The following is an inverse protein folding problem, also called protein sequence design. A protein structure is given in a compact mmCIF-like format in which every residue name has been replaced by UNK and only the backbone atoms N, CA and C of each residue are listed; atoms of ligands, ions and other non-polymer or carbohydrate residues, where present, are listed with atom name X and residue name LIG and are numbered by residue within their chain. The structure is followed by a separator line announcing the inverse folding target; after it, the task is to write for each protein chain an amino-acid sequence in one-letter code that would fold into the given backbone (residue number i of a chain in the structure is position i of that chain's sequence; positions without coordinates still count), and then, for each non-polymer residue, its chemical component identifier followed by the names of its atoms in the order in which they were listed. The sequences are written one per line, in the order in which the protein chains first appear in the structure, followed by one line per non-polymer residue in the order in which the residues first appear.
data_IF_585097921225
#
_entry.id   IF_585097921225
#
_cell.length_a   1.000
_cell.length_b   1.000
_cell.length_c   1.000
_cell.angle_alpha   90.00
_cell.angle_beta   90.00
_cell.angle_gamma   90.00
#
_symmetry.space_group_name_H-M   'P 1'
#
loop_
_entity.id
_entity.type
_entity.pdbx_description
1 polymer ?
#
# COMPACT_ATOMS: atom_id res chain seq x y z
N UNK A 1 10.12 10.41 -4.56
CA UNK A 1 11.48 10.26 -4.03
C UNK A 1 12.35 11.62 -3.75
N UNK A 2 11.89 12.97 -4.31
CA UNK A 2 12.33 14.29 -4.50
C UNK A 2 12.02 15.20 -3.28
N UNK A 3 10.84 14.71 -2.98
CA UNK A 3 10.44 15.67 -1.58
C UNK A 3 11.17 15.41 -0.14
N UNK A 4 11.27 16.14 0.87
CA UNK A 4 12.61 16.26 1.68
C UNK A 4 11.82 15.05 3.19
N UNK A 5 12.12 13.87 3.27
CA UNK A 5 11.54 12.91 4.53
C UNK A 5 12.80 12.27 4.88
N UNK A 6 12.62 11.75 5.68
CA UNK A 6 13.52 10.62 6.68
C UNK A 6 12.87 9.11 6.43
N UNK A 7 11.43 9.66 6.86
CA UNK A 7 10.58 8.09 6.96
C UNK A 7 9.49 8.48 6.40
N UNK A 8 8.86 7.03 5.29
CA UNK A 8 7.66 7.69 4.77
C UNK A 8 6.43 5.91 5.00
N UNK A 9 5.38 6.38 5.54
CA UNK A 9 4.98 5.44 5.60
C UNK A 9 3.62 5.42 4.62
N UNK A 10 3.30 4.74 3.73
CA UNK A 10 2.02 4.31 2.67
C UNK A 10 0.90 3.50 2.88
N UNK A 11 0.14 4.25 2.71
CA UNK A 11 -0.83 3.89 3.42
C UNK A 11 -1.76 2.89 1.84
N UNK A 12 -2.04 2.16 1.31
CA UNK A 12 -2.73 1.81 0.47
C UNK A 12 -3.92 2.04 0.15
N UNK A 13 -3.94 2.40 -1.22
CA UNK A 13 -5.54 3.28 -1.50
C UNK A 13 -6.15 3.67 -0.42
N UNK A 14 -5.61 5.06 -0.08
CA UNK A 14 -5.77 5.93 0.89
C UNK A 14 -6.22 7.27 0.03
N UNK A 15 -7.64 7.10 0.54
CA UNK A 15 -8.33 8.49 -0.46
C UNK A 15 -7.91 10.00 0.66
N UNK A 16 -7.50 10.91 -0.01
CA UNK A 16 -7.58 12.48 0.95
C UNK A 16 -8.48 12.51 1.60
N UNK A 17 -9.65 12.51 0.69
CA UNK A 17 -11.00 12.89 1.64
C UNK A 17 -11.39 12.05 2.87
N UNK A 18 -10.97 11.00 2.80
CA UNK A 18 -11.57 9.65 3.94
C UNK A 18 -10.34 9.85 4.52
N UNK A 19 -8.96 10.41 4.20
CA UNK A 19 -8.21 10.55 5.63
C UNK A 19 -8.32 11.79 6.37
N UNK A 20 -8.62 12.46 5.83
CA UNK A 20 -8.85 14.19 6.31
C UNK A 20 -10.46 14.12 7.11
N UNK A 21 -10.86 13.12 6.91
CA UNK A 21 -12.26 13.65 7.76
C UNK A 21 -12.24 12.23 9.01
N UNK A 22 -11.02 11.52 8.77
CA UNK A 22 -11.00 10.68 9.97
C UNK A 22 -9.64 10.80 10.89
N UNK A 23 -8.50 11.48 10.71
CA UNK A 23 -7.12 11.32 10.59
C UNK A 23 -7.22 11.69 12.89
N UNK A 24 -6.97 10.82 12.91
CA UNK A 24 -6.41 10.99 14.89
C UNK A 24 -4.96 11.92 14.55
N UNK A 25 -4.10 11.44 13.82
CA UNK A 25 -2.74 11.71 13.73
C UNK A 25 -2.03 13.54 14.02
N UNK A 26 -1.63 13.60 14.71
CA UNK A 26 -1.05 15.00 14.86
C UNK A 26 0.00 15.52 13.62
N UNK A 27 -0.10 16.71 12.88
CA UNK A 27 0.90 17.15 11.75
C UNK A 27 -0.08 17.66 11.08
N UNK A 28 0.88 18.28 10.38
CA UNK A 28 0.15 19.43 9.11
C UNK A 28 0.05 18.63 7.95
N UNK A 29 -1.21 18.21 7.65
CA UNK A 29 -2.09 17.76 6.64
C UNK A 29 -2.02 18.46 5.47
N UNK A 30 -1.51 17.88 4.29
CA UNK A 30 -1.59 18.83 2.97
C UNK A 30 -2.21 17.51 1.85
N UNK A 31 -2.10 17.69 0.49
CA UNK A 31 -2.28 16.63 -0.32
C UNK A 31 -0.91 16.76 -1.31
N UNK A 32 -0.70 15.33 -1.75
CA UNK A 32 -0.28 15.01 -3.28
C UNK A 32 -1.33 14.91 -4.50
N UNK A 33 -0.56 14.97 -5.71
CA UNK A 33 -1.34 13.83 -7.04
C UNK A 33 0.04 13.13 -7.07
N UNK A 34 -0.50 12.08 -6.43
CA UNK A 34 -0.25 10.74 -7.02
C UNK A 34 0.16 10.43 -8.34
N UNK A 35 1.00 10.06 -9.25
CA UNK A 35 1.21 9.56 -10.90
C UNK A 35 0.36 8.49 -11.01
N UNK A 36 0.27 7.73 -10.37
CA UNK A 36 -0.39 6.42 -10.27
C UNK A 36 -2.36 6.58 -9.87
N UNK A 37 -2.98 5.60 -10.17
CA UNK A 37 -3.98 5.44 -9.79
C UNK A 37 -4.44 3.89 -9.27
N UNK A 38 -3.32 3.08 -9.67
CA UNK A 38 -3.14 1.49 -8.48
C UNK A 38 -1.36 0.94 -7.95
N UNK A 39 -1.42 0.03 -6.99
CA UNK A 39 0.12 0.23 -6.94
C UNK A 39 1.24 -0.01 -8.00
N UNK A 40 0.77 -0.90 -8.68
CA UNK A 40 2.04 -0.96 -9.48
C UNK A 40 2.36 0.35 -10.63
N UNK A 41 1.24 0.86 -10.92
CA UNK A 41 1.61 1.95 -11.48
C UNK A 41 2.10 3.03 -10.86
N UNK A 42 1.85 3.06 -9.07
CA UNK A 42 3.17 3.81 -8.28
C UNK A 42 4.11 3.76 -8.46
N UNK A 43 4.42 1.85 -8.12
CA UNK A 43 5.75 1.35 -8.02
C UNK A 43 6.54 1.49 -9.53
N UNK A 44 6.01 1.58 -10.72
CA UNK A 44 6.49 1.21 -12.28
C UNK A 44 7.17 2.59 -12.13
N UNK A 45 6.43 4.07 -12.02
CA UNK A 45 6.41 5.45 -12.03
C UNK A 45 7.48 6.02 -11.05
N UNK A 46 7.78 5.47 -9.87
CA UNK A 46 8.40 6.24 -8.88
C UNK A 46 9.27 5.30 -8.89
N UNK A 47 9.85 3.79 -9.23
CA UNK A 47 10.99 3.28 -8.70
C UNK A 47 11.48 2.66 -10.18
N UNK A 48 10.62 1.92 -11.10
CA UNK A 48 11.89 1.61 -12.26
C UNK A 48 12.52 2.46 -12.88
N UNK A 49 13.65 1.54 -13.47
CA UNK A 49 15.05 2.61 -13.67
C UNK A 49 15.79 3.76 -12.96
N UNK A 50 15.24 3.21 -11.54
CA UNK A 50 16.23 4.39 -10.53
C UNK A 50 17.03 3.07 -9.57
N UNK A 51 17.95 4.26 -8.79
CA UNK A 51 18.09 3.35 -7.86
C UNK A 51 17.99 4.06 -6.46
N UNK A 52 17.60 3.54 -5.43
CA UNK A 52 17.77 3.85 -4.05
C UNK A 52 18.08 3.41 -2.82
N UNK A 53 19.56 3.39 -3.11
CA UNK A 53 20.46 2.33 -1.93
C UNK A 53 20.83 2.65 -0.51
N UNK A 54 19.90 4.11 -0.74
CA UNK A 54 20.25 4.89 0.72
C UNK A 54 18.64 4.38 1.84
N UNK A 55 17.89 3.57 0.79
CA UNK A 55 16.36 3.61 1.29
C UNK A 55 16.18 2.30 1.66
N UNK A 56 15.45 1.68 2.64
CA UNK A 56 14.80 0.19 2.94
C UNK A 56 13.69 0.23 2.62
N UNK A 57 13.37 -0.64 1.84
CA UNK A 57 11.64 -0.68 1.53
C UNK A 57 10.75 -1.95 2.19
N UNK A 58 9.87 -1.53 3.44
CA UNK A 58 9.27 -2.68 4.14
C UNK A 58 7.78 -3.07 3.55
N UNK A 59 7.67 -3.85 2.84
CA UNK A 59 5.80 -4.17 2.32
C UNK A 59 5.18 -5.26 2.65
N UNK A 60 3.71 -4.66 2.90
CA UNK A 60 3.22 -5.81 2.90
C UNK A 60 2.18 -5.92 1.75
N UNK A 61 2.98 -5.30 0.41
CA UNK A 61 2.58 -5.50 -1.26
C UNK A 61 3.31 -6.07 -1.83
N UNK A 62 3.69 -7.30 -2.36
CA UNK A 62 4.34 -8.14 -3.69
C UNK A 62 4.73 -7.72 -4.77
N UNK A 63 3.78 -6.40 -5.43
CA UNK A 63 3.54 -6.25 -6.90
C UNK A 63 4.90 -6.00 -7.19
N UNK A 64 5.80 -5.11 -6.41
CA UNK A 64 7.17 -4.92 -6.60
C UNK A 64 7.88 -6.08 -7.29
N UNK A 65 7.60 -7.58 -6.97
CA UNK A 65 7.99 -8.54 -8.05
C UNK A 65 7.92 -9.08 -8.93
N UNK A 66 6.65 -8.34 -9.52
CA UNK A 66 6.14 -7.93 -10.76
C UNK A 66 7.22 -6.97 -11.58
N UNK A 67 7.07 -6.59 -11.16
CA UNK A 67 8.09 -5.03 -12.02
C UNK A 67 9.62 -5.45 -11.85
N UNK A 68 10.15 -6.24 -11.84
CA UNK A 68 11.76 -6.67 -10.88
C UNK A 68 12.50 -5.62 -10.73
N UNK A 69 11.65 -5.22 -9.30
CA UNK A 69 12.35 -3.84 -8.58
C UNK A 69 13.77 -4.34 -7.32
N UNK A 70 13.57 -5.26 -7.82
CA UNK A 70 14.44 -6.33 -6.61
C UNK A 70 15.73 -5.81 -5.90
N UNK A 71 16.55 -5.16 -6.97
CA UNK A 71 17.62 -4.08 -6.65
C UNK A 71 17.68 -2.91 -6.64
N UNK A 72 16.30 -2.61 -6.63
CA UNK A 72 16.23 -0.71 -6.70
C UNK A 72 16.73 -0.28 -5.34
N UNK A 73 16.23 -0.81 -4.27
CA UNK A 73 16.54 -0.89 -2.52
C UNK A 73 17.86 -0.97 -2.31
N UNK A 74 18.20 -0.73 -1.24
CA UNK A 74 19.30 -0.97 -0.43
C UNK A 74 19.00 -2.47 0.15
N UNK A 75 17.36 -2.28 0.80
CA UNK A 75 16.94 -3.81 0.95
C UNK A 75 15.12 -3.66 0.97
N UNK A 76 14.20 -5.33 0.46
CA UNK A 76 13.19 -5.40 0.38
C UNK A 76 13.21 -6.21 1.52
N UNK A 77 12.07 -5.66 2.83
CA UNK A 77 11.67 -6.66 3.45
C UNK A 77 10.11 -7.22 3.60
N UNK A 78 10.09 -8.49 2.81
CA UNK A 78 8.97 -8.59 2.60
C UNK A 78 7.84 -9.12 3.74
N UNK A 79 7.11 -8.44 4.38
CA UNK A 79 6.22 -8.91 5.34
C UNK A 79 5.00 -9.66 5.26
N UNK A 80 4.57 -9.89 3.51
CA UNK A 80 3.89 -10.62 2.79
C UNK A 80 4.20 -11.77 2.80
N UNK A 81 5.40 -12.07 2.75
CA UNK A 81 6.11 -13.84 2.47
C UNK A 81 5.54 -14.48 3.88
N UNK A 82 5.86 -13.52 5.14
CA UNK A 82 6.03 -14.46 6.39
C UNK A 82 4.83 -14.10 7.22
N UNK A 83 3.75 -12.87 6.73
CA UNK A 83 3.09 -12.54 7.64
C UNK A 83 1.28 -12.52 7.19
N UNK A 84 1.24 -13.32 6.20
CA UNK A 84 0.18 -13.55 5.39
C UNK A 84 -1.03 -14.02 6.64
N UNK A 85 -1.86 -13.35 6.78
CA UNK A 85 -2.89 -13.96 7.76
C UNK A 85 -4.27 -14.37 6.56
N UNK A 86 -4.29 -16.08 6.76
CA UNK A 86 -4.97 -16.72 5.93
C UNK A 86 -6.67 -16.55 5.77
N UNK A 87 -7.00 -16.11 7.42
CA UNK A 87 -8.23 -15.73 7.86
C UNK A 87 -8.50 -14.19 7.19
N UNK A 88 -8.07 -13.54 7.22
CA UNK A 88 -8.46 -12.09 6.78
C UNK A 88 -8.12 -11.64 5.41
N UNK A 89 -7.11 -12.57 4.56
CA UNK A 89 -6.38 -12.51 3.36
C UNK A 89 -5.72 -11.12 3.18
N UNK A 90 -4.61 -10.88 3.77
CA UNK A 90 -4.25 -9.82 3.86
C UNK A 90 -2.62 -10.05 5.08
N UNK A 91 -1.84 -8.92 5.01
CA UNK A 91 -1.11 -8.49 6.01
C UNK A 91 -1.90 -7.73 6.77
N UNK A 92 -1.66 -7.76 8.09
CA UNK A 92 -2.18 -6.87 9.28
C UNK A 92 -1.27 -5.95 9.91
N UNK A 93 -1.92 -4.38 10.21
CA UNK A 93 -0.83 -3.82 10.71
C UNK A 93 0.42 -4.08 11.56
N UNK A 94 -0.68 -4.77 12.76
CA UNK A 94 0.85 -5.34 13.71
C UNK A 94 1.94 -5.73 13.23
N UNK A 95 2.03 -6.53 12.19
CA UNK A 95 2.90 -7.30 11.37
C UNK A 95 3.66 -6.22 10.66
N UNK A 96 3.12 -5.06 9.81
CA UNK A 96 3.64 -3.77 9.44
C UNK A 96 4.84 -2.95 9.83
N UNK A 97 4.14 -2.52 11.36
CA UNK A 97 4.76 -1.92 12.38
C UNK A 97 5.64 -2.55 13.21
N UNK A 98 6.10 -3.87 13.23
CA UNK A 98 6.84 -4.69 13.99
C UNK A 98 7.70 -4.69 13.27
N UNK A 99 7.79 -5.19 11.98
CA UNK A 99 9.03 -5.30 10.61
C UNK A 99 9.42 -4.10 10.73
N UNK A 100 8.91 -3.04 10.47
CA UNK A 100 9.11 -1.55 10.42
C UNK A 100 10.18 -0.70 11.42
N UNK A 101 9.75 -1.21 12.41
CA UNK A 101 10.32 -0.96 13.67
C UNK A 101 11.97 -1.66 13.90
N UNK A 102 11.80 -2.48 13.17
CA UNK A 102 12.74 -3.56 13.32
C UNK A 102 14.15 -3.49 12.13
N UNK A 103 12.97 -2.83 11.10
CA UNK A 103 14.09 -2.12 10.22
C UNK A 103 14.76 -0.70 10.47
N UNK A 104 13.95 -0.04 11.13
CA UNK A 104 14.53 1.15 11.55
C UNK A 104 15.64 0.99 12.16
N UNK A 105 15.41 0.09 13.28
CA UNK A 105 16.41 -0.16 14.16
C UNK A 105 17.97 -0.79 13.59
N UNK A 106 17.70 -1.69 12.70
CA UNK A 106 18.36 -2.16 12.02
C UNK A 106 19.35 -1.39 10.85
N UNK A 107 19.08 -0.45 10.38
CA UNK A 107 19.10 0.21 9.19
C UNK A 107 19.48 2.02 9.88
N UNK A 108 20.10 2.27 10.86
CA UNK A 108 20.10 4.00 11.22
C UNK A 108 20.33 4.76 10.30
N UNK A 109 20.93 4.51 9.15
CA UNK A 109 21.80 5.31 8.28
C UNK A 109 20.88 5.21 7.26
N UNK A 110 19.76 4.87 6.88
CA UNK A 110 19.00 4.43 5.59
C UNK A 110 17.32 5.41 5.88
N UNK A 111 17.33 5.42 4.79
CA UNK A 111 15.48 6.43 4.98
C UNK A 111 15.03 4.93 5.11
N UNK A 112 13.28 4.95 5.58
CA UNK A 112 12.60 4.05 5.35
C UNK A 112 11.25 4.73 4.81
N UNK A 113 10.84 3.69 3.86
CA UNK A 113 9.25 3.31 3.14
C UNK A 113 8.77 2.17 3.92
N UNK A 114 7.30 2.02 4.70
CA UNK A 114 6.70 1.54 4.81
C UNK A 114 5.25 1.57 4.13
N UNK A 115 5.19 0.67 3.84
CA UNK A 115 3.84 0.29 2.93
C UNK A 115 2.65 -0.95 2.91
N UNK A 116 1.89 -0.48 4.25
CA UNK A 116 0.89 -0.93 4.64
C UNK A 116 -0.13 -1.42 3.83
N UNK A 117 -0.54 -2.12 3.97
CA UNK A 117 -2.26 -2.60 3.09
C UNK A 117 -3.24 -1.84 3.46
N UNK A 118 -3.59 -1.82 4.46
CA UNK A 118 -4.80 -0.70 4.93
C UNK A 118 -4.70 0.24 4.62
N UNK A 119 -5.63 1.45 4.22
CA UNK A 119 -7.22 0.73 4.22
C UNK A 119 -7.69 0.20 3.09
N UNK A 120 -6.62 -0.29 1.79
CA UNK A 120 -7.16 -1.54 0.94
C UNK A 120 -7.78 -2.39 1.25
N UNK A 121 -8.74 -2.96 0.83
CA UNK A 121 -9.43 -4.32 0.84
C UNK A 121 -8.50 -5.86 1.15
N UNK A 122 -8.83 -6.38 1.02
CA UNK A 122 -10.36 -6.95 2.59
C UNK A 122 -10.03 -6.03 3.61
N UNK A 123 -11.40 -5.60 4.15
CA UNK A 123 -11.74 -4.57 5.26
C UNK A 123 -11.31 -5.51 6.45
N UNK A 124 -10.61 -5.71 7.51
CA UNK A 124 -10.16 -6.26 8.55
C UNK A 124 -11.06 -6.29 9.52
N UNK A 125 -11.96 -4.86 9.92
CA UNK A 125 -12.95 -4.65 10.83
C UNK A 125 -14.03 -5.21 11.32
N UNK A 126 -15.11 -4.77 12.11
CA UNK A 126 -16.14 -5.34 12.46
C UNK A 126 -17.00 -5.04 11.21
N UNK A 127 -17.32 -3.63 10.54
CA UNK A 127 -17.70 -3.95 9.74
C UNK A 127 -17.73 -4.99 7.97
N UNK A 128 -17.01 -5.79 8.44
CA UNK A 128 -16.87 -6.58 7.22
C UNK A 128 -16.71 -7.78 6.91
N UNK A 129 -17.18 -7.93 8.50
CA UNK A 129 -18.36 -9.11 8.94
C UNK A 129 -20.08 -8.74 8.09
N UNK A 130 -20.04 -7.47 8.61
CA UNK A 130 -21.27 -6.98 7.89
C UNK A 130 -21.63 -7.04 6.14
N UNK A 131 -20.37 -6.76 5.54
CA UNK A 131 -20.50 -6.70 4.22
C UNK A 131 -20.14 -8.62 3.82
N UNK A 132 -19.34 -9.42 4.79
CA UNK A 132 -18.90 -10.85 4.41
C UNK A 132 -18.11 -10.72 3.69
N UNK A 133 -17.96 -12.06 3.29
CA UNK A 133 -16.85 -12.83 2.58
C UNK A 133 -16.65 -12.14 0.77
N UNK A 134 -15.74 -11.48 0.85
CA UNK A 134 -15.01 -10.43 -0.06
C UNK A 134 -13.70 -10.70 -0.58
N UNK A 135 -13.31 -10.86 -2.04
CA UNK A 135 -11.84 -11.41 -2.15
C UNK A 135 -11.18 -9.76 -2.38
N UNK A 136 -10.09 -9.68 -1.69
CA UNK A 136 -9.33 -8.39 -2.10
C UNK A 136 -7.72 -8.52 -2.45
N UNK A 137 -6.46 -8.59 -1.47
CA UNK A 137 -5.20 -9.14 -2.40
C UNK A 137 -4.58 -10.73 -2.53
N UNK A 138 -5.35 -11.61 -2.24
CA UNK A 138 -5.46 -13.01 -2.11
C UNK A 138 -4.64 -13.23 -3.89
N UNK A 139 -5.45 -12.45 -4.68
CA UNK A 139 -5.17 -12.59 -5.86
C UNK A 139 -3.37 -12.14 -6.32
N UNK A 140 -3.17 -11.26 -6.22
CA UNK A 140 -1.74 -10.81 -6.14
C UNK A 140 -0.75 -11.67 -5.07
N UNK A 141 -1.18 -11.96 -3.66
CA UNK A 141 -0.54 -12.71 -2.63
C UNK A 141 -0.56 -13.94 -3.90
N UNK A 142 -1.24 -15.01 -4.23
CA UNK A 142 -1.02 -16.01 -5.33
C UNK A 142 -0.23 -15.88 -6.42
N UNK A 143 -0.85 -14.80 -7.21
CA UNK A 143 0.46 -15.04 -8.27
C UNK A 143 1.91 -15.08 -8.31
N UNK A 144 2.08 -14.21 -7.47
CA UNK A 144 3.67 -14.19 -6.89
C UNK A 144 4.34 -15.63 -5.69
N UNK A 145 3.11 -16.29 -5.27
CA UNK A 145 3.49 -17.56 -4.13
C UNK A 145 3.31 -18.44 -5.79
N UNK A 146 2.45 -18.49 -6.53
CA UNK A 146 1.48 -20.09 -6.72
C UNK A 146 1.90 -20.48 -8.13
N UNK A 147 1.99 -18.48 -8.95
CA UNK A 147 2.06 -18.34 -10.34
C UNK A 147 0.57 -18.97 -11.17
N UNK A 148 -0.65 -19.00 -10.13
CA UNK A 148 -2.18 -18.95 -10.53
C UNK A 148 -2.92 -18.03 -9.78
N UNK A 149 -3.73 -17.38 -10.49
CA UNK A 149 -4.30 -15.78 -10.40
C UNK A 149 -5.97 -16.48 -10.15
N UNK A 150 -6.64 -16.74 -8.92
CA UNK A 150 -7.98 -16.25 -8.80
C UNK A 150 -8.09 -16.11 -7.67
N UNK A 151 -9.54 -15.76 -7.33
CA UNK A 151 -10.21 -14.90 -6.54
C UNK A 151 -11.52 -15.84 -5.95
N UNK A 152 -11.75 -16.33 -4.99
CA UNK A 152 -12.62 -17.40 -4.11
C UNK A 152 -14.06 -16.68 -4.12
N UNK A 153 -14.13 -15.16 -3.91
CA UNK A 153 -15.06 -14.52 -3.88
C UNK A 153 -15.03 -12.98 -4.95
N UNK A 154 -16.20 -12.81 -5.27
CA UNK A 154 -16.27 -11.55 -5.50
C UNK A 154 -15.67 -10.05 -4.64
N UNK A 155 -14.97 -9.04 -5.22
CA UNK A 155 -14.28 -8.16 -4.45
C UNK A 155 -15.66 -7.20 -3.71
N UNK A 156 -15.00 -6.39 -2.94
CA UNK A 156 -15.80 -5.55 -2.41
C UNK A 156 -16.35 -4.42 -3.31
N UNK A 157 -15.87 -3.73 -4.07
CA UNK A 157 -16.36 -3.07 -5.18
C UNK A 157 -16.91 -3.75 -6.72
N UNK A 158 -16.84 -4.79 -6.82
CA UNK A 158 -18.14 -5.44 -7.57
C UNK A 158 -19.38 -6.10 -7.27
N UNK A 159 -19.50 -6.33 -5.40
CA UNK A 159 -20.72 -6.22 -4.75
C UNK A 159 -21.33 -4.90 -4.75
N UNK A 160 -20.79 -4.16 -4.53
CA UNK A 160 -20.84 -2.26 -4.05
C UNK A 160 -21.41 -2.31 -5.74
N UNK A 161 -20.96 -2.70 -7.07
CA UNK A 161 -21.20 -2.32 -8.12
C UNK A 161 -23.02 -2.62 -8.29
N UNK A 162 -23.04 -4.21 -8.38
CA UNK A 162 -23.97 -4.95 -8.17
C UNK A 162 -25.49 -4.52 -7.90
N UNK A 163 -24.40 -3.75 -6.13
CA UNK A 163 -25.69 -3.51 -5.30
C UNK A 163 -26.21 -4.39 -4.16
N UNK A 164 -25.32 -5.49 -4.02
CA UNK A 164 -25.62 -6.79 -2.97
C UNK A 164 -25.06 -5.60 -1.48
N UNK A 165 -24.19 -4.61 -1.21
CA UNK A 165 -24.01 -4.18 0.20
C UNK A 165 -24.14 -2.37 -0.35
N UNK A 166 -24.60 -1.66 0.65
CA UNK A 166 -24.62 -0.07 0.37
C UNK A 166 -23.31 0.52 0.28
N UNK A 167 -23.75 1.43 -0.51
CA UNK A 167 -22.52 2.71 -0.51
C UNK A 167 -21.94 3.04 0.59
N UNK A 168 -22.81 3.20 1.89
CA UNK A 168 -22.31 3.78 3.48
C UNK A 168 -21.70 2.78 3.93
N UNK A 169 -22.10 1.42 3.98
CA UNK A 169 -21.96 0.70 4.28
C UNK A 169 -20.15 -0.05 4.28
N UNK A 170 -19.82 0.25 2.82
CA UNK A 170 -18.57 0.22 2.16
C UNK A 170 -17.49 1.33 2.38
N UNK A 171 -18.24 2.79 2.61
CA UNK A 171 -17.80 3.89 3.13
C UNK A 171 -17.24 3.42 4.78
N UNK A 172 -17.66 3.07 5.50
CA UNK A 172 -17.56 2.80 6.76
C UNK A 172 -16.61 1.64 7.39
N UNK A 173 -16.97 0.58 6.22
CA UNK A 173 -16.07 -0.45 6.36
C UNK A 173 -14.83 0.37 5.83
N UNK A 174 -13.99 0.88 5.22
CA UNK A 174 -13.26 1.33 4.63
C UNK A 174 -12.56 2.46 5.58
N UNK A 175 -13.28 3.36 5.99
CA UNK A 175 -12.88 4.39 7.02
C UNK A 175 -12.93 3.91 8.52
N UNK A 176 -13.23 2.60 8.91
CA UNK A 176 -12.69 1.90 9.80
C UNK A 176 -11.82 1.02 9.61
N UNK A 177 -11.26 0.23 8.45
CA UNK A 177 -9.80 -0.25 8.09
C UNK A 177 -8.93 1.03 7.99
N UNK A 178 -9.09 2.20 8.01
CA UNK A 178 -8.22 3.24 8.23
C UNK A 178 -7.91 3.56 9.44
N UNK A 179 -9.00 3.26 10.21
CA UNK A 179 -8.88 3.61 11.94
C UNK A 179 -7.96 2.74 12.35
N UNK A 180 -8.29 1.53 11.91
CA UNK A 180 -7.52 0.52 12.77
C UNK A 180 -5.64 0.61 12.42
N UNK A 181 -5.47 1.39 11.38
CA UNK A 181 -4.16 1.57 11.04
C UNK A 181 -3.38 2.67 11.99
N UNK A 182 -4.30 3.57 12.64
CA UNK A 182 -3.94 4.62 13.38
C UNK A 182 -2.85 4.39 14.39
N UNK A 183 -3.31 4.04 15.59
CA UNK A 183 -2.91 3.62 16.29
C UNK A 183 -0.61 2.74 16.18
N UNK A 184 -0.97 2.20 15.25
CA UNK A 184 -0.10 1.64 14.55
C UNK A 184 1.03 2.46 14.03
N UNK A 185 0.42 3.70 13.13
CA UNK A 185 1.12 4.49 12.77
C UNK A 185 1.57 5.28 13.84
N UNK A 186 0.70 5.81 14.89
CA UNK A 186 1.31 6.49 15.92
C UNK A 186 2.20 6.02 17.14
N UNK A 187 2.07 4.03 16.76
CA UNK A 187 3.92 3.63 17.64
C UNK A 187 4.69 3.75 16.68
N UNK A 188 4.40 3.73 15.63
CA UNK A 188 6.16 4.21 14.26
C UNK A 188 6.69 5.02 14.55
N UNK A 189 5.17 6.44 14.88
CA UNK A 189 5.90 8.07 15.45
C UNK A 189 6.32 8.37 16.53
N UNK A 190 5.91 7.70 17.26
CA UNK A 190 6.48 7.27 18.88
C UNK A 190 8.22 7.10 18.80
N UNK A 191 8.29 6.26 17.99
CA UNK A 191 9.79 5.62 17.47
C UNK A 191 10.63 6.31 16.73
N UNK A 192 10.16 6.72 15.87
CA UNK A 192 10.70 7.98 14.86
C UNK A 192 11.37 9.12 15.25
N UNK A 193 12.83 9.46 15.40
CA UNK A 193 13.36 10.68 15.89
C UNK A 193 12.90 11.67 14.80
N UNK A 194 13.14 11.50 13.14
CA UNK A 194 12.94 12.40 12.15
C UNK A 194 11.89 12.66 11.47
N UNK A 195 11.61 13.35 10.64
CA UNK A 195 10.80 14.03 9.85
C UNK A 195 10.19 12.74 8.64
N UNK A 196 9.02 12.54 9.31
CA UNK A 196 7.94 11.13 9.20
C UNK A 196 6.59 11.93 7.77
N UNK A 197 6.40 11.04 6.60
CA UNK A 197 5.38 11.55 5.68
C UNK A 197 4.41 10.25 5.88
N UNK A 198 3.36 10.34 6.16
CA UNK A 198 2.47 10.02 6.11
C UNK A 198 1.35 10.03 4.62
N UNK A 199 1.28 9.59 3.71
CA UNK A 199 0.88 9.36 2.54
C UNK A 199 0.40 8.20 1.92
N UNK A 200 -0.25 7.70 0.79
CA UNK A 200 -0.82 6.66 0.17
C UNK A 200 -0.20 6.65 -1.59
N UNK A 201 -0.23 5.36 -2.02
CA UNK A 201 0.23 5.32 -3.18
C UNK A 201 -1.16 5.84 -4.29
N UNK A 202 -2.32 5.88 -4.12
CA UNK A 202 -3.27 5.86 -4.91
C UNK A 202 -4.59 6.14 -3.74
N UNK A 203 -5.70 6.27 -4.47
CA UNK A 203 -7.29 6.39 -3.54
C UNK A 203 -8.20 4.76 -4.17
N UNK A 204 -9.01 5.37 -3.95
CA UNK A 204 -10.15 4.15 -4.71
C UNK A 204 -11.59 4.82 -4.91
N UNK A 205 -12.43 4.73 -6.14
CA UNK A 205 -13.17 4.96 -6.27
C UNK A 205 -14.49 4.04 -6.03
N UNK A 206 -15.75 4.37 -5.49
CA UNK A 206 -16.77 4.50 -4.52
C UNK A 206 -18.12 4.47 -5.53
N UNK A 207 -18.34 4.66 -7.26
CA UNK A 207 -19.27 4.95 -7.79
C UNK A 207 -19.07 6.16 -8.60
N UNK A 208 -18.29 6.85 -8.46
CA UNK A 208 -18.09 8.46 -8.97
C UNK A 208 -17.85 8.13 -10.55
N UNK A 209 -18.12 8.86 -10.96
CA UNK A 209 -18.26 9.04 -13.25
C UNK A 209 -17.28 9.85 -13.27
N UNK A 210 -16.72 9.57 -14.21
CA UNK A 210 -15.38 10.31 -14.51
C UNK A 210 -16.35 11.17 -15.93
N UNK A 211 -17.13 11.10 -16.36
CA UNK A 211 -17.81 11.91 -17.12
C UNK A 211 -19.21 12.11 -16.79
N UNK A 212 -19.88 12.90 -16.97
CA UNK A 212 -21.65 13.18 -16.80
C UNK A 212 -22.38 11.83 -17.47
N UNK A 213 -21.78 11.65 -18.75
CA UNK A 213 -22.39 10.59 -19.60
C UNK A 213 -22.15 8.80 -19.36
N UNK A 214 -21.03 8.98 -18.66
CA UNK A 214 -20.58 7.66 -17.81
C UNK A 214 -21.16 6.99 -17.00
N UNK A 215 -20.90 5.76 -17.07
CA UNK A 215 -20.93 4.68 -15.80
C UNK A 215 -20.15 4.75 -14.62
N UNK A 216 -20.98 4.58 -13.37
CA UNK A 216 -20.34 5.22 -12.16
C UNK A 216 -19.01 3.62 -12.11
N UNK A 217 -18.05 4.30 -12.06
CA UNK A 217 -16.78 2.60 -11.39
C UNK A 217 -16.15 3.11 -10.24
N UNK A 218 -16.13 2.22 -9.91
CA UNK A 218 -16.02 1.50 -8.58
C UNK A 218 -14.47 0.61 -8.41
N UNK A 219 -13.43 1.01 -7.29
CA UNK A 219 -12.36 0.15 -7.26
C UNK A 219 -11.35 1.43 -7.89
N UNK A 220 -10.21 0.67 -8.01
CA UNK A 220 -8.84 1.87 -8.70
C UNK A 220 -8.94 1.23 -10.10
N UNK A 221 -9.11 1.33 -11.26
CA UNK A 221 -8.62 0.69 -12.55
C UNK A 221 -7.47 1.29 -12.83
N UNK A 222 -6.59 0.42 -13.06
CA UNK A 222 -5.07 1.22 -13.80
C UNK A 222 -5.28 1.85 -14.91
N UNK A 223 -4.49 3.44 -14.97
CA UNK A 223 -4.11 4.10 -15.69
C UNK A 223 -5.86 5.03 -15.96
N UNK A 224 -6.90 4.93 -15.11
CA UNK A 224 -7.31 5.63 -14.91
C UNK A 224 -7.47 7.04 -14.26
N UNK A 225 -7.26 8.19 -14.91
CA UNK A 225 -7.20 9.60 -14.10
C UNK A 225 -8.21 10.30 -13.51
N UNK A 226 -8.89 10.11 -11.93
CA UNK A 226 -9.67 10.44 -11.44
C UNK A 226 -8.80 11.74 -10.29
N UNK A 227 -9.79 12.47 -9.82
CA UNK A 227 -9.55 13.26 -8.19
C UNK A 227 -9.32 12.22 -7.23
N UNK A 228 -9.92 11.58 -6.64
CA UNK A 228 -10.07 10.43 -5.80
C UNK A 228 -9.43 9.09 -5.87
N UNK A 229 -8.62 9.13 -7.33
CA UNK A 229 -7.80 7.83 -7.79
C UNK A 229 -5.96 8.35 -7.25
N UNK A 230 -5.81 9.78 -7.49
CA UNK A 230 -4.87 10.58 -7.42
C UNK A 230 -4.67 11.52 -6.24
N UNK A 231 -5.50 11.90 -5.98
CA UNK A 231 -5.37 13.02 -4.81
C UNK A 231 -5.13 12.46 -3.10
N UNK A 232 -3.85 11.92 -3.00
CA UNK A 232 -3.40 11.03 -1.57
C UNK A 232 -3.54 12.49 -0.63
N UNK A 233 -3.49 11.97 0.44
CA UNK A 233 -3.43 12.43 1.80
C UNK A 233 -1.14 12.40 2.10
N UNK A 234 -1.13 14.02 2.12
CA UNK A 234 0.69 14.30 2.86
C UNK A 234 0.62 14.95 4.06
N UNK A 235 0.47 13.64 5.06
CA UNK A 235 0.73 14.26 6.45
C UNK A 235 2.10 14.53 6.98
N UNK A 236 2.85 15.68 7.10
CA UNK A 236 4.57 16.00 7.67
C UNK A 236 3.81 15.74 9.06
N UNK A 237 4.89 15.05 9.40
CA UNK A 237 4.86 14.71 10.99
C UNK A 237 6.42 15.51 11.40
N UNK A 238 6.72 16.73 12.11
CA UNK A 238 8.09 17.15 12.33
C UNK A 238 8.78 16.15 13.44
N UNK A 239 9.77 15.72 12.59
CA UNK A 239 11.25 15.20 13.23
C UNK A 239 11.32 16.17 14.77
N UNK A 240 12.49 15.86 15.03
CA UNK A 240 13.60 16.79 16.26
C UNK A 240 15.08 16.52 15.33
N UNK A 241 15.31 15.46 14.66
CA UNK A 241 16.36 15.05 14.05
C UNK A 241 16.03 14.74 12.65
N UNK A 242 17.32 14.60 12.20
CA UNK A 242 17.67 14.43 10.23
C UNK A 242 18.68 13.22 10.45
N UNK A 243 18.35 12.73 9.87
CA UNK A 243 19.26 11.22 9.23
C UNK A 243 20.49 11.02 9.08
N UNK A 244 21.82 10.56 9.33
CA UNK A 244 22.57 10.66 8.52
C UNK A 244 22.54 9.60 7.27
N UNK A 245 22.09 10.03 6.22
CA UNK A 245 22.03 9.11 5.27
C UNK A 245 23.22 8.79 4.47
N UNK A 246 23.67 6.95 4.07
CA UNK A 246 24.21 6.42 3.22
C UNK A 246 24.10 5.90 2.03
N UNK A 247 24.16 5.88 0.95
CA UNK A 247 24.20 4.69 0.03
C UNK A 247 25.06 3.66 0.06
N UNK A 248 24.67 2.35 0.00
CA UNK A 248 25.17 1.02 -0.01
C UNK A 248 24.55 0.23 -1.21
N UNK A 249 25.48 -0.80 -1.40
CA UNK A 249 24.63 -1.45 -2.61
C UNK A 249 23.78 -2.50 -1.87
N UNK A 250 22.48 -2.75 -2.91
CA UNK A 250 21.80 -3.99 -2.46
C UNK A 250 22.34 -4.89 -1.52
N UNK A 251 21.83 -5.23 -0.12
CA UNK A 251 21.92 -6.39 0.29
C UNK A 251 21.34 -7.72 -0.03
N UNK A 252 21.83 -8.43 -0.79
CA UNK A 252 21.08 -9.89 -1.46
C UNK A 252 20.29 -10.29 -0.32
N UNK A 253 18.76 -10.49 -0.18
CA UNK A 253 18.46 -11.37 0.46
C UNK A 253 18.44 -13.02 0.32
N UNK A 254 19.28 -13.72 1.37
CA UNK A 254 19.15 -15.01 1.20
C UNK A 254 17.63 -15.58 1.07
N UNK A 255 17.14 -15.43 0.07
CA UNK A 255 16.21 -15.77 -0.77
C UNK A 255 16.39 -17.22 -1.13
N UNK A 256 15.81 -18.50 -0.31
CA UNK A 256 15.89 -19.83 -1.28
C UNK A 256 15.56 -19.64 -2.68
N UNK A 257 16.17 -20.60 -3.44
CA UNK A 257 16.09 -20.32 -4.89
C UNK A 257 14.50 -20.84 -5.20
N UNK A 258 13.65 -20.67 -5.46
CA UNK A 258 12.66 -20.52 -5.83
C UNK A 258 12.53 -19.07 -7.04
N UNK A 259 13.71 -19.35 -8.28
CA UNK A 259 13.97 -19.06 -9.24
C UNK A 259 13.02 -19.05 -10.46
N UNK A 260 11.35 -18.93 -10.10
CA UNK A 260 10.55 -19.19 -11.02
C UNK A 260 9.20 -18.27 -10.80
N UNK A 261 9.19 -17.63 -9.82
CA UNK A 261 8.88 -16.04 -9.68
C UNK A 261 8.88 -15.09 -10.85
N UNK A 262 10.05 -14.78 -11.14
CA UNK A 262 10.46 -13.78 -12.45
C UNK A 262 9.73 -14.36 -13.59
N UNK A 263 10.29 -15.34 -13.85
CA UNK A 263 10.68 -15.78 -15.39
C UNK A 263 8.74 -16.12 -15.89
N UNK A 264 7.97 -16.63 -14.45
CA UNK A 264 6.78 -17.19 -14.92
C UNK A 264 5.81 -15.80 -15.21
N UNK A 265 6.28 -14.25 -14.93
CA UNK A 265 5.65 -13.33 -14.66
C UNK A 265 5.63 -12.76 -15.50
N UNK A 266 6.67 -12.50 -16.81
CA UNK A 266 6.79 -11.63 -18.04
C UNK A 266 5.70 -12.53 -19.04
N UNK A 267 4.83 -13.53 -19.03
CA UNK A 267 4.33 -14.73 -19.78
C UNK A 267 3.13 -14.25 -19.51
N UNK A 268 2.19 -13.79 -18.54
CA UNK A 268 0.87 -13.58 -18.46
C UNK A 268 0.31 -12.35 -18.50
N UNK A 269 0.55 -11.17 -19.44
CA UNK A 269 -0.15 -10.13 -19.90
C UNK A 269 -0.81 -8.91 -18.88
N UNK A 270 -0.06 -8.56 -18.18
CA UNK A 270 -0.69 -7.21 -17.51
C UNK A 270 -1.03 -6.05 -18.49
N UNK A 271 -1.84 -6.49 -19.67
CA UNK A 271 -2.71 -5.39 -19.86
C UNK A 271 -4.23 -6.17 -19.88
N UNK A 272 -4.99 -5.21 -19.81
CA UNK A 272 -6.74 -5.95 -19.75
C UNK A 272 -7.08 -6.16 -19.24
N UNK A 273 -7.59 -5.70 -18.37
CA UNK A 273 -9.31 -5.52 -17.85
C UNK A 273 -9.87 -3.97 -17.34
#
# INVERSE_FOLDING_TARGET
MEEDWDNVVILDACRYDLFESVNTLDGNLDYRISPASATPEFLSRNFEEKQYHDTVYVTANPMYRTLGLDEVFHQIIDVWENHWDRQKQTVLPEAMTEATASAYKRFPNKRIISHFMQPHYPFVGELASEIGAHSGYEFAYRNVTEGEASRDNPTVWERLEAGDVSRELVWDAYAENLKIVFPHVEELLELFDEKTVITSDHGNLLGEKPHPLAAPVYGHPHGMRHEHLSKVPWLIVAGTERKYIVSEKPIKQLSDPSGDVTDRLADLGYFDV
#
